data_IF_428232729784
#
_entry.id   IF_428232729784
#
_cell.length_a   1.000
_cell.length_b   1.000
_cell.length_c   1.000
_cell.angle_alpha   90.00
_cell.angle_beta   90.00
_cell.angle_gamma   90.00
#
_symmetry.space_group_name_H-M   'P 1'
#
loop_
_entity.id
_entity.type
_entity.pdbx_description
1 polymer ?
#
# COMPACT_ATOMS: atom_id res chain seq x y z
N UNK A 1 -42.21 -2.66 -2.11
CA UNK A 1 -41.47 -3.82 -2.42
C UNK A 1 -41.39 -3.83 -4.30
N UNK A 2 -39.76 -3.53 -4.12
CA UNK A 2 -38.82 -3.89 -5.65
C UNK A 2 -37.47 -4.00 -4.89
N UNK A 3 -37.11 -5.99 -4.96
CA UNK A 3 -35.55 -6.04 -4.72
C UNK A 3 -35.10 -6.01 -6.21
N UNK A 4 -33.39 -5.12 -5.37
CA UNK A 4 -32.54 -4.99 -6.40
C UNK A 4 -32.34 -6.68 -6.40
N UNK A 5 -31.90 -6.65 -7.53
CA UNK A 5 -31.15 -8.15 -7.63
C UNK A 5 -29.70 -7.89 -7.73
N UNK A 6 -29.01 -8.55 -6.34
CA UNK A 6 -27.81 -8.67 -6.67
C UNK A 6 -27.52 -9.57 -7.06
N UNK A 7 -26.83 -9.39 -8.16
CA UNK A 7 -26.63 -10.32 -9.19
C UNK A 7 -25.38 -10.70 -8.72
N UNK A 8 -24.97 -11.43 -7.91
CA UNK A 8 -23.68 -12.33 -8.24
C UNK A 8 -23.21 -13.28 -9.26
N UNK A 9 -21.91 -12.59 -9.44
CA UNK A 9 -21.32 -12.98 -11.00
C UNK A 9 -21.46 -14.37 -10.57
N UNK A 10 -21.58 -15.05 -12.17
CA UNK A 10 -21.99 -16.41 -12.21
C UNK A 10 -20.34 -16.83 -11.84
N UNK A 11 -19.61 -16.39 -12.27
CA UNK A 11 -18.28 -17.06 -11.90
C UNK A 11 -17.74 -16.17 -11.21
N UNK A 12 -16.59 -16.80 -10.26
CA UNK A 12 -15.31 -15.83 -9.19
C UNK A 12 -14.64 -14.81 -10.23
N UNK A 13 -14.30 -13.87 -10.10
CA UNK A 13 -13.78 -12.71 -11.09
C UNK A 13 -11.71 -13.47 -11.21
N UNK A 14 -11.47 -13.53 -12.33
CA UNK A 14 -9.84 -14.07 -12.90
C UNK A 14 -9.40 -12.83 -13.65
N UNK A 15 -7.98 -13.05 -12.92
CA UNK A 15 -7.16 -12.05 -13.63
C UNK A 15 -6.88 -12.08 -15.07
N UNK A 16 -6.86 -13.11 -15.92
CA UNK A 16 -7.17 -13.13 -17.61
C UNK A 16 -8.52 -12.27 -17.93
N UNK A 17 -9.25 -11.85 -17.35
CA UNK A 17 -10.67 -11.10 -17.52
C UNK A 17 -10.78 -9.64 -17.63
N UNK A 18 -9.26 -8.81 -17.19
CA UNK A 18 -9.00 -7.95 -17.24
C UNK A 18 -8.35 -7.33 -18.25
N UNK A 19 -9.45 -6.61 -19.53
CA UNK A 19 -8.53 -5.71 -20.35
C UNK A 19 -7.77 -4.45 -20.04
N UNK A 20 -7.34 -3.77 -21.03
CA UNK A 20 -6.79 -2.49 -20.60
C UNK A 20 -8.12 -1.39 -19.79
N UNK A 21 -7.37 -0.60 -18.99
CA UNK A 21 -8.28 0.38 -18.03
C UNK A 21 -7.96 1.64 -19.36
N UNK A 22 -9.07 2.58 -18.57
CA UNK A 22 -9.92 2.77 -17.07
C UNK A 22 -11.20 1.42 -17.53
N UNK A 23 -11.35 0.89 -16.26
CA UNK A 23 -12.20 -0.54 -15.88
C UNK A 23 -13.39 0.57 -15.35
N UNK A 24 -14.58 -0.65 -15.36
CA UNK A 24 -15.95 0.23 -15.02
C UNK A 24 -15.77 0.14 -13.63
N UNK A 25 -16.87 0.86 -12.75
CA UNK A 25 -16.89 1.21 -11.51
C UNK A 25 -17.43 -0.26 -10.81
N UNK A 26 -17.75 -1.11 -11.13
CA UNK A 26 -18.10 -2.32 -10.97
C UNK A 26 -17.21 -3.33 -10.41
N UNK A 27 -16.25 -3.39 -11.54
CA UNK A 27 -15.05 -4.40 -11.59
C UNK A 27 -14.22 -4.21 -10.99
N UNK A 28 -14.49 -5.96 -9.85
CA UNK A 28 -13.63 -6.83 -8.94
C UNK A 28 -13.05 -7.39 -9.24
N UNK A 29 -11.14 -7.45 -8.45
CA UNK A 29 -10.10 -8.51 -8.59
C UNK A 29 -10.07 -9.77 -7.77
N UNK A 30 -9.94 -10.49 -8.33
CA UNK A 30 -9.83 -11.99 -7.61
C UNK A 30 -9.48 -11.52 -6.04
N UNK A 31 -9.60 -12.42 -4.91
CA UNK A 31 -9.18 -12.35 -3.40
C UNK A 31 -7.92 -12.57 -3.54
N UNK A 32 -7.05 -13.85 -4.80
CA UNK A 32 -5.64 -14.15 -4.71
C UNK A 32 -5.24 -13.34 -5.58
N UNK A 33 -3.74 -13.44 -5.35
CA UNK A 33 -2.65 -12.81 -6.14
C UNK A 33 -2.77 -13.29 -7.37
N UNK A 34 -2.54 -12.87 -8.71
CA UNK A 34 -2.23 -13.33 -10.24
C UNK A 34 -0.84 -14.22 -10.10
N UNK A 35 -1.27 -15.84 -10.21
CA UNK A 35 0.36 -16.57 -10.38
C UNK A 35 1.43 -15.83 -11.26
N UNK A 36 2.43 -16.38 -11.11
CA UNK A 36 3.80 -16.18 -11.86
C UNK A 36 3.99 -15.99 -13.25
N UNK A 37 3.01 -16.92 -13.49
CA UNK A 37 2.54 -17.19 -15.24
C UNK A 37 1.53 -16.08 -16.14
N UNK A 38 0.83 -15.82 -15.18
CA UNK A 38 -0.63 -14.66 -15.66
C UNK A 38 0.21 -13.28 -15.03
N UNK A 39 1.10 -13.07 -13.98
CA UNK A 39 2.04 -12.14 -13.70
C UNK A 39 2.17 -11.59 -15.55
N UNK A 40 3.28 -12.46 -15.37
CA UNK A 40 4.17 -12.10 -16.73
C UNK A 40 3.74 -12.04 -17.87
N UNK A 41 2.56 -13.24 -18.29
CA UNK A 41 1.58 -13.02 -19.22
C UNK A 41 1.18 -11.92 -19.87
N UNK A 42 0.45 -11.02 -18.62
CA UNK A 42 0.08 -9.92 -18.58
C UNK A 42 0.34 -8.96 -18.21
N UNK A 43 2.27 -8.91 -17.93
CA UNK A 43 2.95 -8.04 -17.58
C UNK A 43 2.34 -7.16 -16.31
N UNK A 44 1.70 -7.76 -15.39
CA UNK A 44 1.31 -6.79 -14.10
C UNK A 44 2.05 -6.82 -13.08
N UNK A 45 1.87 -5.78 -12.30
CA UNK A 45 3.02 -5.52 -11.03
C UNK A 45 2.98 -6.50 -9.92
N UNK A 46 4.04 -6.61 -9.51
CA UNK A 46 4.21 -8.21 -8.24
C UNK A 46 3.16 -7.99 -6.85
N UNK A 47 3.18 -6.24 -6.66
CA UNK A 47 2.45 -5.51 -5.89
C UNK A 47 1.23 -5.64 -5.88
N UNK A 48 0.59 -6.54 -6.73
CA UNK A 48 -1.14 -6.98 -6.92
C UNK A 48 -1.37 -8.03 -5.49
N UNK A 49 -1.50 -7.72 -4.59
CA UNK A 49 -1.43 -8.60 -3.19
C UNK A 49 -3.40 -8.10 -2.84
N UNK A 50 -4.27 -8.90 -3.32
CA UNK A 50 -5.55 -8.84 -2.59
C UNK A 50 -5.66 -8.58 -0.98
N UNK A 51 -6.76 -7.87 -0.45
CA UNK A 51 -7.21 -8.59 0.66
C UNK A 51 -7.87 -9.45 0.28
N UNK A 52 -7.68 -10.80 0.66
CA UNK A 52 -8.26 -11.82 0.91
C UNK A 52 -9.22 -12.26 2.33
N UNK A 53 -10.82 -12.56 1.25
CA UNK A 53 -11.73 -12.71 2.12
C UNK A 53 -13.04 -12.78 2.18
N UNK A 54 -13.94 -13.68 2.70
CA UNK A 54 -15.72 -13.54 2.09
C UNK A 54 -16.22 -12.23 2.38
N UNK A 55 -17.19 -11.74 1.43
CA UNK A 55 -17.19 -10.49 1.61
C UNK A 55 -16.36 -8.79 1.11
N UNK A 56 -15.17 -9.34 1.02
CA UNK A 56 -14.11 -7.99 0.89
C UNK A 56 -14.06 -8.16 -0.99
N UNK A 57 -14.77 -6.89 -1.31
CA UNK A 57 -14.12 -6.66 -2.92
C UNK A 57 -12.75 -5.37 -2.84
N UNK A 58 -12.22 -5.28 -4.30
CA UNK A 58 -11.29 -4.33 -4.35
C UNK A 58 -11.35 -4.29 -6.00
N UNK A 59 -11.89 -3.05 -6.32
CA UNK A 59 -11.72 -2.34 -7.81
C UNK A 59 -10.08 -2.53 -8.23
N UNK A 60 -10.09 -2.80 -9.19
CA UNK A 60 -8.71 -2.25 -10.18
C UNK A 60 -8.68 -0.90 -10.00
N UNK A 61 -7.78 0.27 -9.91
CA UNK A 61 -7.60 1.44 -9.94
C UNK A 61 -6.38 1.13 -11.76
N UNK A 62 -6.70 2.50 -12.26
CA UNK A 62 -5.49 2.68 -12.97
C UNK A 62 -4.68 4.00 -12.66
N UNK A 63 -3.27 3.28 -12.74
CA UNK A 63 -2.33 3.73 -11.81
C UNK A 63 -0.98 4.15 -12.92
N UNK A 64 -1.17 5.75 -13.27
CA UNK A 64 -0.63 5.95 -14.15
C UNK A 64 1.47 5.78 -13.49
N UNK A 65 1.85 5.59 -12.24
CA UNK A 65 3.03 5.36 -11.45
C UNK A 65 3.36 3.58 -12.21
N UNK A 66 2.50 3.54 -12.65
CA UNK A 66 2.89 2.04 -12.79
C UNK A 66 2.27 1.95 -15.08
N UNK A 67 2.51 3.17 -15.14
CA UNK A 67 2.12 2.33 -16.49
C UNK A 67 3.28 1.86 -17.63
N UNK A 68 4.21 1.70 -16.91
CA UNK A 68 5.17 0.49 -17.72
C UNK A 68 5.18 -0.32 -17.87
N UNK A 69 3.53 -1.20 -17.12
CA UNK A 69 2.90 -2.18 -17.41
C UNK A 69 1.44 -2.29 -17.88
N UNK A 70 1.94 -3.04 -18.97
CA UNK A 70 0.39 -3.50 -20.12
C UNK A 70 -1.03 -2.76 -19.53
N UNK A 71 -1.55 -3.43 -18.11
CA UNK A 71 -2.35 -2.80 -17.63
C UNK A 71 -2.46 -1.37 -16.28
N UNK A 72 -1.00 -1.09 -16.15
CA UNK A 72 -0.94 0.17 -15.57
C UNK A 72 -2.44 0.21 -13.98
N UNK A 73 -2.11 -0.95 -13.81
CA UNK A 73 -3.19 -1.68 -12.47
C UNK A 73 -2.25 -1.41 -11.04
N UNK A 74 -3.18 -0.88 -10.34
CA UNK A 74 -2.94 -1.01 -8.54
C UNK A 74 -4.22 -1.31 -8.25
N UNK A 75 -4.39 -1.92 -7.27
CA UNK A 75 -4.93 -2.45 -6.57
C UNK A 75 -6.24 -0.65 -5.59
N UNK A 76 -7.62 -1.01 -5.48
CA UNK A 76 -8.33 0.32 -5.02
C UNK A 76 -8.24 -0.18 -3.44
N UNK A 77 -8.79 0.73 -2.68
CA UNK A 77 -9.47 0.55 -1.22
C UNK A 77 -10.41 -0.79 -0.99
N UNK A 78 -9.93 -1.15 -0.02
CA UNK A 78 -11.14 -2.87 0.08
C UNK A 78 -12.65 -2.27 0.38
N UNK A 79 -13.45 -2.90 -0.10
CA UNK A 79 -14.66 -2.53 0.60
C UNK A 79 -15.14 -3.90 1.17
N UNK A 80 -15.63 -3.68 2.12
CA UNK A 80 -16.79 -5.10 2.89
C UNK A 80 -18.07 -4.38 3.43
N UNK A 81 -18.45 -6.13 2.90
CA UNK A 81 -19.92 -5.91 3.30
C UNK A 81 -20.33 -6.49 4.76
N UNK A 82 -19.45 -6.05 5.50
CA UNK A 82 -19.93 -6.14 6.82
C UNK A 82 -19.08 -4.78 7.47
N UNK A 83 -19.84 -3.56 7.82
CA UNK A 83 -19.06 -2.73 7.65
C UNK A 83 -18.01 -2.22 9.14
N UNK A 84 -18.90 -3.35 10.21
CA UNK A 84 -17.94 -3.67 11.66
C UNK A 84 -16.74 -4.68 11.30
N UNK A 85 -16.57 -5.48 10.48
CA UNK A 85 -15.81 -6.06 9.85
C UNK A 85 -14.26 -5.04 9.04
N UNK A 86 -14.84 -4.14 8.13
CA UNK A 86 -14.39 -3.03 7.65
C UNK A 86 -13.74 -2.04 8.63
N UNK A 87 -14.41 -1.60 9.54
CA UNK A 87 -13.84 -0.93 10.70
C UNK A 87 -12.98 -1.62 11.40
N UNK A 88 -12.95 -2.59 11.50
CA UNK A 88 -11.85 -3.60 12.48
C UNK A 88 -10.47 -3.55 11.49
N UNK A 89 -10.71 -4.05 10.10
CA UNK A 89 -9.46 -3.87 9.37
C UNK A 89 -8.72 -2.71 9.30
N UNK A 90 -10.07 -2.17 8.98
CA UNK A 90 -9.08 0.04 8.64
C UNK A 90 -8.18 0.21 10.31
N UNK A 91 -8.90 -0.12 11.31
CA UNK A 91 -7.78 -0.18 12.90
C UNK A 91 -6.91 -1.31 12.51
N UNK A 92 -6.61 -2.24 12.64
CA UNK A 92 -5.74 -2.96 11.94
C UNK A 92 -4.33 -2.37 10.89
N UNK A 93 -5.03 -2.06 9.85
CA UNK A 93 -4.36 -1.19 8.69
C UNK A 93 -3.62 -0.39 9.61
N UNK A 94 -4.12 0.93 10.45
CA UNK A 94 -3.52 2.09 11.00
C UNK A 94 -2.47 1.00 11.57
N UNK A 95 -2.39 0.56 12.54
CA UNK A 95 -1.21 0.10 13.34
C UNK A 95 -0.17 -0.60 12.17
N UNK A 96 -0.32 -1.26 11.28
CA UNK A 96 0.62 -1.91 10.19
C UNK A 96 1.04 -0.32 9.80
N UNK A 97 0.45 0.22 9.02
CA UNK A 97 0.89 1.81 8.51
C UNK A 97 1.88 2.41 9.96
N UNK A 98 1.28 2.50 10.92
CA UNK A 98 2.35 3.18 12.23
C UNK A 98 3.47 1.98 12.10
N UNK A 99 3.30 0.80 12.32
CA UNK A 99 4.84 0.09 12.60
C UNK A 99 5.88 0.54 11.32
N UNK A 100 5.06 0.75 10.20
CA UNK A 100 5.78 0.84 8.93
C UNK A 100 6.84 2.10 9.43
N UNK A 101 5.95 3.52 9.38
CA UNK A 101 6.32 4.88 9.62
C UNK A 101 7.24 4.83 10.62
N UNK A 102 7.11 4.19 12.13
CA UNK A 102 8.13 4.01 13.33
C UNK A 102 9.27 3.39 12.83
N UNK A 103 9.40 2.38 12.06
CA UNK A 103 10.63 1.62 11.44
C UNK A 103 10.95 2.33 10.41
N UNK A 104 10.63 3.58 9.60
CA UNK A 104 11.37 4.61 8.84
C UNK A 104 12.17 5.64 9.54
N UNK A 105 11.02 6.30 10.76
CA UNK A 105 11.74 7.33 11.66
C UNK A 105 12.89 6.95 12.14
N UNK A 106 12.88 5.43 12.83
CA UNK A 106 13.74 4.97 14.23
C UNK A 106 15.44 4.61 12.80
N UNK A 107 15.24 4.09 11.65
CA UNK A 107 16.01 3.83 10.97
C UNK A 107 17.01 4.46 10.83
N UNK A 108 18.21 4.55 10.07
CA UNK A 108 19.30 5.33 10.13
C UNK A 108 19.06 5.91 8.66
N UNK A 109 18.12 6.02 7.95
CA UNK A 109 17.52 6.47 6.61
C UNK A 109 16.95 7.49 6.85
N UNK A 110 16.23 7.81 8.02
CA UNK A 110 15.15 8.75 8.43
C UNK A 110 15.39 10.45 8.09
N UNK A 111 16.79 10.31 8.21
CA UNK A 111 17.10 11.95 7.61
C UNK A 111 17.33 12.12 6.01
N UNK A 112 17.21 11.09 5.20
CA UNK A 112 17.01 11.04 4.18
C UNK A 112 15.71 10.77 3.21
N UNK A 113 14.25 10.69 4.42
CA UNK A 113 13.31 10.76 3.67
C UNK A 113 12.30 11.21 4.41
N UNK A 114 11.67 12.29 3.36
CA UNK A 114 10.82 13.49 3.73
C UNK A 114 9.22 12.49 3.50
N UNK A 115 8.58 12.56 4.30
CA UNK A 115 7.08 12.32 4.53
C UNK A 115 6.14 13.30 3.65
N UNK A 116 5.29 12.65 2.77
CA UNK A 116 4.41 13.72 2.05
C UNK A 116 3.14 13.01 1.95
N UNK A 117 2.02 13.36 1.14
CA UNK A 117 0.75 12.35 0.72
C UNK A 117 -0.21 12.23 2.08
N UNK A 118 -1.24 11.47 2.29
CA UNK A 118 -2.20 11.63 2.93
C UNK A 118 -1.96 11.65 4.93
N UNK A 119 -0.95 10.82 4.96
CA UNK A 119 -0.70 10.88 6.43
C UNK A 119 -0.12 12.21 7.00
N UNK A 120 0.36 12.75 6.63
CA UNK A 120 0.75 14.52 7.03
C UNK A 120 -1.04 15.38 6.95
N UNK A 121 -1.70 14.89 5.56
CA UNK A 121 -2.74 15.43 5.85
C UNK A 121 -3.92 15.02 6.91
N UNK A 122 -3.57 13.97 7.39
CA UNK A 122 -4.40 13.17 8.27
C UNK A 122 -4.11 13.52 10.06
N UNK A 123 -2.62 14.10 9.96
CA UNK A 123 -2.48 14.57 11.41
C UNK A 123 -2.90 16.06 10.92
N UNK A 124 -2.51 16.77 10.19
CA UNK A 124 -2.99 18.02 10.56
C UNK A 124 -4.48 18.44 10.22
N UNK A 125 -5.55 17.47 9.62
CA UNK A 125 -7.13 17.84 9.54
C UNK A 125 -7.65 16.62 10.51
N UNK A 126 -6.87 16.00 11.00
CA UNK A 126 -7.46 14.62 11.84
C UNK A 126 -8.95 14.04 11.04
N UNK A 127 -10.11 13.93 11.55
CA UNK A 127 -10.93 13.35 10.92
C UNK A 127 -11.49 13.75 9.47
N UNK A 128 -11.47 15.02 9.24
CA UNK A 128 -11.67 15.73 8.52
C UNK A 128 -11.06 15.24 7.00
N UNK A 129 -9.88 14.85 6.82
CA UNK A 129 -8.88 14.11 6.22
C UNK A 129 -9.40 13.16 5.85
N UNK A 130 -9.04 12.29 4.66
CA UNK A 130 -9.49 11.14 3.69
C UNK A 130 -8.44 9.89 4.69
N UNK A 131 -9.22 8.69 5.06
CA UNK A 131 -8.16 7.82 5.36
C UNK A 131 -6.39 7.70 4.76
N UNK A 132 -5.57 7.32 5.25
CA UNK A 132 -3.94 7.12 4.75
C UNK A 132 -4.45 5.63 4.39
N UNK A 133 -3.96 5.71 2.90
CA UNK A 133 -3.62 4.06 1.95
C UNK A 133 -1.87 3.90 2.42
N UNK A 134 -1.60 4.72 1.82
CA UNK A 134 -0.26 4.36 1.63
C UNK A 134 0.96 5.55 2.82
N UNK A 135 2.16 5.60 2.46
CA UNK A 135 3.26 6.45 3.01
C UNK A 135 4.15 6.69 2.00
N UNK A 136 4.03 7.64 1.37
CA UNK A 136 4.89 8.75 0.15
C UNK A 136 5.86 9.48 0.74
N UNK A 137 7.24 9.18 0.34
CA UNK A 137 8.53 9.49 0.69
C UNK A 137 9.29 10.36 -0.65
N UNK A 138 9.63 11.72 -0.19
CA UNK A 138 10.59 12.46 -0.95
C UNK A 138 12.35 11.39 -0.64
N UNK A 139 13.04 10.91 -1.22
CA UNK A 139 14.19 10.85 -1.13
C UNK A 139 15.15 11.74 -1.03
N UNK A 140 15.98 12.14 -0.03
CA UNK A 140 16.83 13.02 -0.23
C UNK A 140 18.46 12.70 0.20
N UNK A 141 19.38 13.72 -0.40
CA UNK A 141 19.46 14.66 -1.46
C UNK A 141 18.80 14.00 -2.76
N UNK A 142 18.93 14.61 -3.29
CA UNK A 142 18.27 14.67 -5.40
C UNK A 142 19.02 13.67 -6.16
N UNK A 143 20.03 13.46 -5.86
CA UNK A 143 21.44 13.03 -5.67
C UNK A 143 21.12 11.88 -5.52
N UNK A 144 20.37 11.40 -4.79
CA UNK A 144 20.34 10.20 -4.73
C UNK A 144 19.42 9.42 -5.71
N UNK A 145 20.21 7.90 -6.28
CA UNK A 145 19.72 7.69 -7.42
C UNK A 145 18.81 5.94 -6.76
N UNK A 146 17.42 6.24 -7.30
CA UNK A 146 16.49 4.80 -6.89
C UNK A 146 17.68 3.31 -7.24
N UNK A 147 18.57 2.86 -8.10
CA UNK A 147 19.63 2.12 -8.61
C UNK A 147 20.46 2.28 -7.86
N UNK A 148 20.60 3.02 -6.01
CA UNK A 148 22.43 3.01 -5.63
C UNK A 148 22.04 1.34 -4.82
N UNK A 149 23.17 0.44 -4.64
CA UNK A 149 23.20 -0.19 -3.39
C UNK A 149 22.47 0.34 -2.24
N UNK A 150 22.78 1.35 -2.03
CA UNK A 150 21.84 1.82 -0.82
C UNK A 150 20.13 1.83 -0.57
N UNK A 151 19.55 1.95 -1.48
CA UNK A 151 18.68 1.90 -1.93
C UNK A 151 17.51 0.25 -1.47
N UNK A 152 18.34 -0.38 -2.37
CA UNK A 152 17.86 -1.84 -1.38
C UNK A 152 18.04 -2.22 0.03
N UNK A 153 18.93 -1.85 0.54
CA UNK A 153 19.42 -1.60 1.95
C UNK A 153 18.23 -0.81 2.53
N UNK A 154 18.13 0.02 1.99
CA UNK A 154 17.09 1.46 2.66
C UNK A 154 15.71 0.41 2.38
N UNK A 155 15.24 -0.40 1.58
CA UNK A 155 14.00 -1.00 1.74
C UNK A 155 13.58 -2.02 1.50
N UNK A 156 14.76 -3.24 1.98
CA UNK A 156 14.78 -4.37 2.91
C UNK A 156 14.79 -3.97 4.53
N UNK A 157 15.76 -3.20 4.94
CA UNK A 157 15.99 -2.76 6.50
C UNK A 157 14.92 -2.07 6.76
N UNK A 158 13.81 -1.23 6.03
CA UNK A 158 12.78 -0.66 6.88
C UNK A 158 11.70 -1.93 6.86
N UNK A 159 11.23 -2.79 5.74
CA UNK A 159 10.40 -4.23 5.66
C UNK A 159 10.84 -4.91 7.11
N UNK A 160 12.02 -5.21 7.27
CA UNK A 160 12.41 -6.03 8.76
C UNK A 160 12.38 -5.54 9.61
N UNK A 161 12.79 -4.05 9.83
CA UNK A 161 12.21 -3.04 11.08
C UNK A 161 11.31 -3.09 11.20
N UNK A 162 9.73 -3.24 10.33
CA UNK A 162 8.66 -2.75 10.76
C UNK A 162 7.91 -4.35 10.86
N UNK A 163 8.56 -5.19 10.83
CA UNK A 163 8.48 -6.50 11.23
C UNK A 163 8.64 -6.56 12.76
N UNK A 164 10.24 -6.44 13.11
CA UNK A 164 10.03 -6.35 14.21
C UNK A 164 9.80 -5.10 15.48
N UNK A 165 9.32 -4.90 14.53
CA UNK A 165 8.12 -3.65 15.63
C UNK A 165 6.66 -4.01 15.78
N UNK A 166 6.09 -4.68 14.55
CA UNK A 166 5.28 -5.04 15.15
C UNK A 166 5.21 -6.67 15.66
N UNK A 167 6.28 -7.15 15.95
CA UNK A 167 6.10 -8.15 17.19
C UNK A 167 6.17 -7.62 18.50
N UNK A 168 6.69 -6.25 19.22
CA UNK A 168 7.12 -6.07 19.87
C UNK A 168 5.06 -5.25 20.45
N UNK A 169 4.39 -5.68 19.98
CA UNK A 169 3.39 -4.68 20.13
C UNK A 169 2.07 -4.30 19.26
N UNK A 170 0.46 -4.42 19.26
CA UNK A 170 -0.09 -3.89 18.57
C UNK A 170 -1.09 -5.55 17.79
N UNK A 171 -2.01 -4.92 17.16
CA UNK A 171 -3.01 -6.27 16.51
C UNK A 171 -2.59 -6.64 15.36
N UNK A 172 -1.64 -6.31 14.82
CA UNK A 172 -0.99 -6.98 13.55
C UNK A 172 0.47 -7.48 13.63
N UNK A 173 0.70 -8.17 12.94
CA UNK A 173 2.34 -8.56 12.09
C UNK A 173 2.58 -8.53 11.07
N UNK A 174 3.24 -7.31 10.73
CA UNK A 174 3.94 -7.31 9.58
C UNK A 174 5.21 -8.53 9.28
N UNK A 175 5.02 -8.72 7.65
CA UNK A 175 5.97 -9.83 7.36
C UNK A 175 6.30 -9.81 6.12
N UNK A 176 8.33 -9.24 6.48
CA UNK A 176 9.14 -8.61 5.60
C UNK A 176 9.17 -9.86 4.64
N UNK A 177 9.39 -10.73 4.72
CA UNK A 177 9.79 -11.99 3.52
C UNK A 177 8.73 -11.84 2.62
N UNK A 178 7.42 -11.48 3.02
CA UNK A 178 6.42 -11.27 1.85
C UNK A 178 6.09 -10.17 1.19
N UNK A 179 7.54 -9.52 1.65
CA UNK A 179 7.51 -7.93 1.11
C UNK A 179 8.11 -7.65 -0.91
N UNK A 180 7.47 -7.50 -1.05
CA UNK A 180 7.43 -7.13 -2.45
C UNK A 180 7.14 -5.25 -3.14
N UNK A 181 8.35 -5.36 -3.94
CA UNK A 181 8.91 -3.92 -4.65
C UNK A 181 8.55 -3.83 -6.07
N UNK A 182 8.22 -2.87 -6.35
CA UNK A 182 7.95 -2.24 -7.88
C UNK A 182 8.87 -1.13 -8.13
N UNK A 183 9.17 -0.64 -9.56
CA UNK A 183 9.92 0.41 -10.06
C UNK A 183 7.75 1.48 -10.38
N UNK A 184 7.95 2.31 -10.19
CA UNK A 184 6.82 3.11 -10.56
C UNK A 184 7.35 4.90 -10.71
N UNK A 185 6.37 5.07 -11.81
CA UNK A 185 7.11 6.04 -12.63
C UNK A 185 5.98 7.51 -13.18
N UNK A 186 5.73 8.29 -12.17
CA UNK A 186 5.13 9.18 -12.35
C UNK A 186 4.92 10.51 -13.80
N UNK A 187 4.71 10.00 -14.82
CA UNK A 187 4.58 10.82 -16.70
C UNK A 187 6.04 11.47 -16.83
N UNK A 188 7.12 10.82 -17.17
CA UNK A 188 8.58 10.98 -17.29
C UNK A 188 9.24 12.39 -16.40
N UNK A 189 8.86 12.71 -15.30
CA UNK A 189 9.37 13.08 -13.65
C UNK A 189 10.55 13.09 -13.37
N UNK A 190 10.18 11.91 -12.68
CA UNK A 190 11.08 11.21 -11.41
C UNK A 190 10.81 9.94 -11.22
N UNK A 191 11.88 8.85 -11.34
CA UNK A 191 12.31 7.87 -11.02
C UNK A 191 11.52 7.13 -9.48
N UNK A 192 11.08 6.14 -8.84
CA UNK A 192 10.37 6.42 -8.15
C UNK A 192 10.79 4.40 -7.82
N UNK A 193 10.19 4.04 -6.25
CA UNK A 193 10.17 2.78 -5.54
C UNK A 193 8.82 2.51 -4.97
N UNK A 194 8.36 1.40 -4.78
CA UNK A 194 7.25 1.28 -4.27
C UNK A 194 7.12 -0.21 -3.30
N UNK A 195 7.23 -0.42 -2.72
CA UNK A 195 7.20 -1.24 -1.53
C UNK A 195 6.21 -1.74 -0.93
N UNK A 196 5.65 -2.80 -0.88
CA UNK A 196 4.58 -3.21 -0.33
C UNK A 196 4.96 -4.78 0.26
N UNK A 197 4.11 -4.27 2.33
CA UNK A 197 4.31 -5.27 2.66
C UNK A 197 2.80 -6.09 3.31
N UNK A 198 3.06 -7.15 3.45
CA UNK A 198 1.48 -7.95 3.47
C UNK A 198 1.88 -7.85 5.06
N UNK A 199 1.02 -8.01 5.67
CA UNK A 199 0.25 -8.25 7.36
C UNK A 199 -0.97 -9.37 7.49
N UNK A 200 -0.75 -9.73 8.94
CA UNK A 200 -1.93 -10.76 8.89
C UNK A 200 -2.41 -10.23 10.58
N UNK A 201 -3.65 -10.23 10.57
CA UNK A 201 -4.28 -9.75 12.32
C UNK A 201 -3.47 -10.93 13.56
N UNK A 202 -3.66 -10.67 14.71
CA UNK A 202 -3.74 -11.70 15.23
C UNK A 202 -5.07 -12.61 15.85
N UNK A 203 -6.13 -11.71 15.30
CA UNK A 203 -7.08 -11.73 15.03
C UNK A 203 -7.53 -12.42 14.13
N UNK A 204 -7.84 -13.55 13.83
CA UNK A 204 -8.54 -13.92 12.57
C UNK A 204 -10.01 -13.72 11.54
N UNK A 205 -10.74 -13.10 12.91
CA UNK A 205 -11.71 -12.70 12.04
C UNK A 205 -11.33 -11.17 11.72
N UNK A 206 -10.39 -10.85 11.27
CA UNK A 206 -9.48 -9.86 10.55
C UNK A 206 -9.20 -10.07 9.49
N UNK A 207 -9.09 -9.75 7.92
CA UNK A 207 -8.60 -10.67 6.96
C UNK A 207 -6.93 -9.73 7.19
N UNK A 208 -6.36 -10.47 6.47
CA UNK A 208 -4.83 -9.60 5.96
C UNK A 208 -5.32 -8.73 4.66
N UNK A 209 -3.96 -8.23 5.20
CA UNK A 209 -3.70 -6.95 4.26
C UNK A 209 -2.60 -6.66 3.78
N UNK A 210 -2.21 -5.59 3.38
CA UNK A 210 -0.98 -4.75 3.13
C UNK A 210 -0.93 -3.86 3.31
N UNK A 211 0.80 -3.10 3.41
CA UNK A 211 0.84 -1.55 3.46
C UNK A 211 1.74 -1.02 2.20
N UNK A 212 1.68 0.22 2.00
CA UNK A 212 2.34 0.38 0.66
C UNK A 212 3.53 0.97 1.05
N UNK A 213 4.83 1.71 0.70
CA UNK A 213 5.54 2.38 1.01
C UNK A 213 6.24 3.64 -0.78
N UNK A 214 6.01 4.15 -1.01
CA UNK A 214 5.99 4.78 -2.14
C UNK A 214 7.52 5.81 -1.99
N UNK A 215 8.57 5.38 -2.45
CA UNK A 215 9.44 6.69 -2.55
C UNK A 215 9.74 7.11 -3.56
N UNK A 216 10.07 8.62 -3.75
CA UNK A 216 10.25 9.04 -5.17
C UNK A 216 11.93 10.04 -5.06
N UNK A 217 12.80 9.64 -6.16
CA UNK A 217 14.06 10.26 -6.21
C UNK A 217 13.77 11.32 -6.68
N UNK A 218 15.11 11.76 -6.77
CA UNK A 218 15.66 12.90 -7.61
C UNK A 218 14.53 14.18 -7.86
N UNK A 219 13.60 14.36 -6.68
CA UNK A 219 12.16 15.27 -6.89
C UNK A 219 13.05 16.59 -6.12
N UNK A 220 13.02 17.35 -6.84
CA UNK A 220 13.48 18.78 -5.97
C UNK A 220 12.39 19.46 -5.01
N UNK A 221 12.63 19.16 -3.96
CA UNK A 221 11.57 20.10 -2.18
C UNK A 221 11.60 21.66 -3.04
N UNK A 222 10.40 22.15 -3.06
CA UNK A 222 9.87 23.62 -2.79
C UNK A 222 10.52 24.29 -1.70
N UNK A 223 10.40 23.83 -0.67
CA UNK A 223 11.29 24.25 0.63
C UNK A 223 11.78 23.48 1.42
N UNK A 224 12.55 23.56 2.13
CA UNK A 224 13.58 22.94 3.21
C UNK A 224 12.51 21.49 4.29
N UNK A 225 12.56 20.37 4.19
CA UNK A 225 11.46 19.74 5.11
C UNK A 225 11.66 20.22 6.61
N UNK A 226 10.84 19.61 6.93
CA UNK A 226 10.47 20.44 8.51
C UNK A 226 10.00 19.32 9.46
N UNK A 227 10.71 18.94 10.91
CA UNK A 227 9.41 18.18 11.57
C UNK A 227 8.20 17.86 11.64
N UNK A 228 7.65 16.70 11.70
CA UNK A 228 6.12 17.08 11.94
C UNK A 228 5.82 15.18 12.85
N UNK A 229 4.82 15.88 13.78
CA UNK A 229 4.40 15.00 14.79
C UNK A 229 3.36 14.27 14.12
N UNK A 230 3.25 12.90 13.42
CA UNK A 230 2.21 12.09 13.17
C UNK A 230 1.89 11.47 14.46
N UNK A 231 0.69 11.61 14.57
CA UNK A 231 -0.08 10.75 15.63
C UNK A 231 -0.16 9.09 15.42
N UNK A 232 0.18 8.57 16.70
CA UNK A 232 -0.12 6.43 16.22
C UNK A 232 -1.47 6.37 16.47
N UNK A 233 -1.86 5.06 15.89
CA UNK A 233 -3.40 5.33 16.38
C UNK A 233 -3.32 4.67 18.14
N UNK A 234 -4.58 4.76 18.53
CA UNK A 234 -4.64 4.16 19.93
C UNK A 234 -4.29 3.02 20.34
N UNK A 235 -3.68 3.22 21.75
CA UNK A 235 -2.73 2.04 22.25
C UNK A 235 -1.34 2.37 21.62
N UNK A 236 -0.82 2.58 20.57
CA UNK A 236 1.09 2.78 20.30
C UNK A 236 1.20 4.09 21.31
N UNK A 237 2.62 4.01 21.63
CA UNK A 237 3.64 5.02 21.95
C UNK A 237 3.82 5.62 20.60
#
# INVERSE_FOLDING_TARGET
MTEQEHTRPERPPHWRDFGYGPWPATAVVPTTPPDEATRTAMDLPATLLPVRGDGVVQPPVFDPSVRHHVHAMRLGEPRFADAAAGTRWYAARRHALHHALTAVATSAWAGHLVLRGSVLLRAWFGAEAREPGDLDFVVVPPTWNERDSRTERMIHGIARSAEELSLRGGPVRLHADGAVGDDIWTYDRVPGRRLVIPWTAHDDAIPPGTVQLDFVFNEHLPAPPAPAEVPGPDGTQ
#
